data_IF_447835325626
#
_entry.id   IF_447835325626
#
_cell.length_a   1.000
_cell.length_b   1.000
_cell.length_c   1.000
_cell.angle_alpha   90.00
_cell.angle_beta   90.00
_cell.angle_gamma   90.00
#
_symmetry.space_group_name_H-M   'P 1'
#
loop_
_entity.id
_entity.type
_entity.pdbx_description
1 polymer ?
#
# COMPACT_ATOMS: atom_id res chain seq x y z
N UNK A 1 -34.27 74.45 16.44
CA UNK A 1 -35.38 73.64 15.32
C UNK A 1 -34.61 72.35 14.40
N UNK A 2 -35.15 71.56 15.17
CA UNK A 2 -36.26 70.32 15.01
C UNK A 2 -36.27 69.16 15.37
N UNK A 3 -36.21 67.97 16.33
CA UNK A 3 -36.43 66.93 16.36
C UNK A 3 -35.60 65.87 15.81
N UNK A 4 -34.97 64.76 16.72
CA UNK A 4 -35.53 63.80 17.63
C UNK A 4 -36.17 62.94 16.12
N UNK A 5 -35.42 61.17 16.00
CA UNK A 5 -36.49 60.44 16.30
C UNK A 5 -35.62 59.12 16.48
N UNK A 6 -35.79 58.31 18.32
CA UNK A 6 -35.39 57.03 18.81
C UNK A 6 -36.22 56.30 17.93
N UNK A 7 -35.24 54.95 17.76
CA UNK A 7 -36.36 53.46 17.91
C UNK A 7 -35.05 52.50 18.66
N UNK A 8 -35.45 51.74 19.66
CA UNK A 8 -34.58 50.39 19.90
C UNK A 8 -36.32 49.48 20.47
N UNK A 9 -36.18 48.96 20.55
CA UNK A 9 -36.17 47.72 21.36
C UNK A 9 -34.77 46.67 21.42
N UNK A 10 -34.63 46.20 22.64
CA UNK A 10 -34.18 45.21 23.01
C UNK A 10 -34.80 43.65 22.50
N UNK A 11 -33.87 42.55 22.40
CA UNK A 11 -33.78 41.43 23.19
C UNK A 11 -32.83 40.48 23.44
N UNK A 12 -32.48 40.01 24.44
CA UNK A 12 -31.42 38.64 25.11
C UNK A 12 -31.37 37.78 24.26
N UNK A 13 -30.23 37.05 24.55
CA UNK A 13 -29.26 35.76 23.95
C UNK A 13 -28.46 35.71 24.98
N UNK A 14 -28.30 35.03 26.09
CA UNK A 14 -26.93 34.65 26.82
C UNK A 14 -26.82 33.65 26.66
N UNK A 15 -25.30 33.11 26.62
CA UNK A 15 -25.19 31.45 26.28
C UNK A 15 -25.09 30.41 27.45
N UNK A 16 -25.80 29.58 27.48
CA UNK A 16 -25.90 28.67 28.46
C UNK A 16 -24.84 28.34 28.97
N UNK A 17 -24.66 28.36 30.27
CA UNK A 17 -23.49 27.13 30.94
C UNK A 17 -24.33 26.18 31.57
N UNK A 18 -23.93 24.73 31.34
CA UNK A 18 -24.86 23.90 32.19
C UNK A 18 -24.20 22.57 31.37
N UNK A 19 -23.38 21.89 32.00
CA UNK A 19 -23.59 20.27 33.08
C UNK A 19 -22.55 19.59 33.92
N UNK A 20 -23.20 19.80 35.26
CA UNK A 20 -22.59 18.60 35.85
C UNK A 20 -23.80 17.79 36.59
N UNK A 21 -23.73 16.63 36.71
CA UNK A 21 -24.14 15.63 37.50
C UNK A 21 -25.48 15.23 36.87
N UNK A 22 -25.28 14.03 37.01
CA UNK A 22 -26.24 12.15 37.32
C UNK A 22 -26.22 10.86 37.48
N UNK A 23 -26.02 10.55 38.34
CA UNK A 23 -25.76 9.04 38.38
C UNK A 23 -27.24 8.37 38.65
N UNK A 24 -27.36 7.30 38.11
CA UNK A 24 -28.56 6.50 38.75
C UNK A 24 -28.60 4.92 38.03
N UNK A 25 -28.44 4.38 38.28
CA UNK A 25 -28.67 2.47 37.79
C UNK A 25 -30.35 1.65 37.81
N UNK A 26 -30.51 0.67 37.02
CA UNK A 26 -31.61 -0.39 37.28
C UNK A 26 -31.44 -1.47 36.58
N UNK A 27 -31.59 -2.45 37.03
CA UNK A 27 -31.54 -3.84 36.26
C UNK A 27 -32.19 -4.50 36.43
N UNK A 28 -32.19 -5.85 35.66
CA UNK A 28 -32.68 -6.99 35.72
C UNK A 28 -33.08 -7.88 34.33
N UNK A 29 -32.36 -9.39 34.45
CA UNK A 29 -32.63 -10.23 33.78
C UNK A 29 -34.12 -11.12 33.22
N UNK A 30 -34.27 -11.95 32.26
CA UNK A 30 -34.83 -13.64 32.54
C UNK A 30 -34.74 -14.18 31.21
N UNK A 31 -34.36 -15.11 30.90
CA UNK A 31 -34.70 -16.57 29.91
C UNK A 31 -36.01 -16.94 29.65
N UNK A 32 -36.42 -17.51 28.38
CA UNK A 32 -36.32 -18.98 28.43
C UNK A 32 -36.66 -19.20 26.72
N UNK A 33 -36.15 -20.58 26.76
CA UNK A 33 -37.10 -21.77 25.78
C UNK A 33 -36.72 -21.85 24.10
N UNK A 34 -35.95 -22.70 23.55
CA UNK A 34 -36.44 -23.65 22.45
C UNK A 34 -37.54 -24.59 22.74
N UNK A 35 -38.19 -24.94 21.89
CA UNK A 35 -37.69 -26.43 20.89
C UNK A 35 -38.64 -26.23 19.27
N UNK A 36 -38.00 -27.55 18.53
CA UNK A 36 -38.33 -27.95 17.19
C UNK A 36 -39.41 -28.16 16.80
N UNK A 37 -39.74 -29.24 15.79
CA UNK A 37 -39.13 -29.82 14.54
C UNK A 37 -40.10 -29.97 12.99
N UNK A 38 -38.96 -30.34 12.16
CA UNK A 38 -39.67 -30.74 11.47
C UNK A 38 -39.07 -31.33 9.91
N UNK A 39 -39.10 -32.52 9.45
CA UNK A 39 -38.22 -33.20 8.49
C UNK A 39 -39.66 -34.02 7.49
N UNK A 40 -39.48 -34.47 6.53
CA UNK A 40 -38.84 -33.98 4.92
C UNK A 40 -40.02 -34.53 3.89
N UNK A 41 -40.08 -34.70 2.87
CA UNK A 41 -39.58 -36.02 2.07
C UNK A 41 -39.34 -35.50 0.90
N UNK A 42 -38.32 -36.89 0.15
CA UNK A 42 -38.03 -37.72 -1.11
C UNK A 42 -37.56 -36.67 -2.51
N UNK A 43 -36.82 -37.22 -2.98
CA UNK A 43 -37.23 -37.45 -4.63
C UNK A 43 -36.22 -37.43 -5.74
N UNK A 44 -35.55 -38.33 -6.38
CA UNK A 44 -35.43 -37.98 -7.66
C UNK A 44 -33.84 -37.90 -8.23
N UNK A 45 -33.85 -39.82 -8.75
CA UNK A 45 -33.00 -40.16 -9.60
C UNK A 45 -32.55 -39.18 -11.21
N UNK A 46 -31.31 -39.32 -11.70
CA UNK A 46 -30.95 -40.13 -12.59
C UNK A 46 -29.15 -40.47 -13.16
N UNK A 47 -28.96 -41.35 -14.22
CA UNK A 47 -27.33 -41.99 -14.45
C UNK A 47 -27.15 -40.76 -15.27
N UNK A 48 -26.07 -41.10 -15.85
CA UNK A 48 -25.96 -40.98 -17.50
C UNK A 48 -24.07 -41.37 -17.42
N UNK A 49 -23.98 -42.50 -18.21
CA UNK A 49 -22.44 -42.77 -18.66
C UNK A 49 -21.59 -42.76 -19.48
N UNK A 50 -20.23 -42.76 -19.82
CA UNK A 50 -19.56 -42.42 -20.98
C UNK A 50 -18.34 -43.44 -20.91
N UNK A 51 -17.79 -44.27 -21.37
CA UNK A 51 -16.91 -44.87 -21.24
C UNK A 51 -16.28 -44.65 -22.71
N UNK A 52 -14.85 -45.21 -22.83
CA UNK A 52 -14.09 -45.34 -24.09
C UNK A 52 -12.77 -46.33 -23.81
N UNK A 53 -12.14 -47.30 -24.90
CA UNK A 53 -11.65 -47.98 -24.23
C UNK A 53 -10.30 -48.00 -25.51
N UNK A 54 -9.06 -48.39 -25.43
CA UNK A 54 -7.63 -48.61 -26.23
C UNK A 54 -7.72 -49.15 -27.11
N UNK A 55 -7.37 -48.78 -28.05
CA UNK A 55 -6.78 -48.94 -29.85
C UNK A 55 -5.19 -49.68 -30.12
N UNK A 56 -5.82 -51.14 -29.95
CA UNK A 56 -4.15 -52.46 -30.25
C UNK A 56 -3.54 -51.86 -31.63
N UNK A 57 -2.53 -51.92 -31.58
CA UNK A 57 -1.14 -52.27 -32.29
C UNK A 57 -1.17 -53.23 -33.73
N UNK A 58 -0.95 -52.85 -34.87
CA UNK A 58 -1.10 -53.98 -36.17
C UNK A 58 0.43 -54.05 -36.98
N UNK A 59 0.80 -55.49 -36.68
CA UNK A 59 2.53 -55.37 -37.32
C UNK A 59 1.41 -55.74 -39.15
N UNK A 60 2.60 -55.59 -39.92
CA UNK A 60 2.83 -55.69 -41.40
C UNK A 60 4.31 -56.64 -41.42
N UNK A 61 4.23 -57.28 -42.11
CA UNK A 61 5.27 -58.42 -42.46
C UNK A 61 5.87 -58.32 -44.25
N UNK A 62 7.22 -58.38 -44.87
CA UNK A 62 7.70 -58.17 -45.65
C UNK A 62 8.03 -59.49 -46.50
N UNK A 63 7.74 -59.41 -47.47
CA UNK A 63 7.86 -60.90 -48.18
C UNK A 63 9.62 -60.57 -48.87
N UNK A 64 10.16 -62.12 -48.75
CA UNK A 64 11.44 -62.03 -48.78
C UNK A 64 11.54 -62.17 -50.76
N UNK A 65 12.71 -61.01 -51.29
CA UNK A 65 13.50 -61.08 -52.47
C UNK A 65 13.79 -62.62 -52.72
N UNK A 66 13.71 -62.79 -54.30
CA UNK A 66 13.70 -63.82 -54.58
C UNK A 66 15.61 -64.09 -55.26
N UNK A 67 16.16 -64.49 -55.05
CA UNK A 67 17.64 -64.63 -55.81
C UNK A 67 17.57 -64.06 -57.29
N UNK A 68 16.89 -64.56 -58.09
CA UNK A 68 16.58 -63.88 -59.12
C UNK A 68 15.99 -62.97 -59.91
N UNK A 69 14.87 -62.35 -58.90
CA UNK A 69 14.37 -60.85 -59.13
C UNK A 69 16.29 -59.70 -58.69
N UNK A 70 17.35 -60.59 -57.64
CA UNK A 70 18.11 -59.44 -57.40
C UNK A 70 19.32 -59.90 -58.66
N UNK A 71 19.23 -61.19 -59.57
CA UNK A 71 20.32 -61.03 -60.43
C UNK A 71 19.73 -60.53 -61.66
N UNK A 72 18.47 -60.28 -61.78
CA UNK A 72 17.81 -59.42 -62.56
C UNK A 72 17.86 -57.87 -62.41
N UNK A 73 17.08 -57.37 -61.38
CA UNK A 73 17.91 -55.91 -60.95
C UNK A 73 19.55 -55.83 -60.96
N UNK A 74 19.93 -56.51 -60.95
CA UNK A 74 21.88 -56.11 -61.80
C UNK A 74 22.38 -56.21 -63.03
N UNK A 75 21.09 -56.91 -63.77
CA UNK A 75 20.94 -56.85 -65.21
C UNK A 75 20.33 -55.35 -65.71
N UNK A 76 19.35 -54.99 -65.33
CA UNK A 76 18.65 -53.29 -65.17
C UNK A 76 19.63 -52.45 -64.67
N UNK A 77 20.14 -52.61 -63.17
CA UNK A 77 21.30 -51.37 -62.79
C UNK A 77 22.83 -51.74 -64.04
N UNK A 78 23.15 -52.87 -64.44
CA UNK A 78 24.36 -52.35 -65.03
C UNK A 78 23.79 -52.07 -66.67
N UNK A 79 22.55 -52.16 -67.30
CA UNK A 79 22.16 -51.16 -68.53
C UNK A 79 21.84 -49.87 -68.40
N UNK A 80 21.17 -50.15 -66.94
CA UNK A 80 21.27 -48.24 -66.62
C UNK A 80 22.25 -47.20 -67.02
N UNK A 81 23.47 -47.96 -66.15
CA UNK A 81 24.83 -47.33 -66.06
C UNK A 81 25.27 -47.08 -67.48
N UNK A 82 25.21 -47.97 -68.18
CA UNK A 82 25.88 -48.05 -69.77
C UNK A 82 25.31 -46.92 -70.44
N UNK A 83 23.89 -46.86 -70.14
CA UNK A 83 23.04 -45.76 -70.45
C UNK A 83 23.79 -44.19 -70.32
N UNK A 84 24.05 -44.52 -68.89
CA UNK A 84 24.16 -42.92 -68.65
C UNK A 84 26.01 -42.52 -68.63
N UNK A 85 26.84 -43.45 -69.20
CA UNK A 85 27.82 -43.09 -69.64
C UNK A 85 27.73 -42.84 -71.20
N UNK A 86 26.59 -43.44 -72.20
CA UNK A 86 26.54 -42.57 -73.26
C UNK A 86 25.41 -41.45 -72.79
N UNK A 87 25.46 -40.65 -71.69
CA UNK A 87 24.55 -39.43 -71.62
C UNK A 87 23.18 -39.19 -72.08
N UNK A 88 22.76 -40.79 -71.69
CA UNK A 88 21.13 -40.88 -72.01
C UNK A 88 20.59 -41.27 -70.60
N UNK A 89 20.46 -39.94 -69.97
CA UNK A 89 19.19 -40.08 -68.82
C UNK A 89 18.29 -40.63 -68.54
N UNK A 90 17.63 -40.04 -69.62
CA UNK A 90 16.14 -40.47 -69.59
C UNK A 90 15.60 -42.15 -69.78
N UNK A 91 16.46 -42.99 -70.58
CA UNK A 91 16.60 -44.11 -70.89
C UNK A 91 17.23 -45.06 -69.71
N UNK A 92 18.13 -44.33 -68.98
CA UNK A 92 18.67 -44.97 -67.85
C UNK A 92 17.71 -44.62 -66.73
N UNK A 93 16.95 -43.16 -66.78
CA UNK A 93 15.81 -43.87 -65.51
C UNK A 93 15.10 -44.93 -65.42
N UNK A 94 14.58 -45.41 -66.88
CA UNK A 94 13.23 -46.15 -67.42
C UNK A 94 14.40 -47.84 -66.30
N UNK A 95 15.81 -48.00 -66.89
CA UNK A 95 16.06 -48.99 -66.10
C UNK A 95 16.68 -49.04 -64.86
N UNK A 96 16.64 -47.94 -64.85
CA UNK A 96 17.33 -47.63 -62.86
C UNK A 96 15.73 -47.98 -62.41
N UNK A 97 14.48 -47.78 -62.45
CA UNK A 97 12.83 -47.64 -62.00
C UNK A 97 12.82 -49.64 -62.12
N UNK A 98 12.92 -50.11 -63.06
CA UNK A 98 12.61 -51.81 -63.16
C UNK A 98 13.76 -52.10 -62.23
N UNK A 99 15.25 -51.85 -62.04
CA UNK A 99 16.06 -52.72 -61.15
C UNK A 99 15.52 -51.99 -59.94
N UNK A 100 14.85 -51.04 -59.11
CA UNK A 100 14.71 -50.61 -57.88
C UNK A 100 13.02 -50.97 -57.61
N UNK A 101 12.38 -51.45 -58.65
CA UNK A 101 11.14 -52.30 -58.30
C UNK A 101 11.29 -53.44 -57.78
N UNK A 102 12.64 -54.64 -58.86
CA UNK A 102 12.80 -55.62 -58.62
C UNK A 102 13.60 -55.91 -57.18
N UNK A 103 14.49 -54.76 -56.73
CA UNK A 103 15.20 -54.85 -55.54
C UNK A 103 15.54 -53.57 -55.17
N UNK A 104 14.92 -52.72 -54.39
CA UNK A 104 15.14 -51.00 -54.05
C UNK A 104 16.37 -51.31 -53.05
N UNK A 105 17.30 -50.26 -53.09
CA UNK A 105 18.45 -50.14 -53.19
C UNK A 105 19.15 -48.87 -52.95
N UNK A 106 19.75 -48.45 -52.13
CA UNK A 106 20.71 -47.15 -51.85
C UNK A 106 21.42 -46.31 -53.63
N UNK A 107 22.04 -47.28 -53.88
CA UNK A 107 22.82 -47.04 -55.27
C UNK A 107 22.25 -46.97 -56.64
N UNK A 108 21.04 -47.75 -56.53
CA UNK A 108 19.81 -47.55 -57.66
C UNK A 108 19.04 -46.22 -57.43
N UNK A 109 18.60 -45.90 -56.08
CA UNK A 109 18.11 -44.40 -55.64
C UNK A 109 18.95 -43.21 -56.48
N UNK A 110 20.39 -43.65 -56.12
CA UNK A 110 21.12 -42.37 -55.74
C UNK A 110 21.84 -42.12 -57.56
N UNK A 111 21.69 -43.60 -58.40
CA UNK A 111 21.81 -43.33 -59.78
C UNK A 111 20.84 -42.83 -60.59
N UNK A 112 19.48 -43.16 -59.82
CA UNK A 112 17.81 -42.41 -60.70
C UNK A 112 18.25 -40.43 -60.03
N UNK A 113 19.01 -40.36 -58.84
CA UNK A 113 19.01 -39.34 -58.79
C UNK A 113 19.90 -38.01 -59.45
N UNK A 114 21.12 -38.79 -60.34
CA UNK A 114 21.72 -38.71 -60.92
C UNK A 114 21.35 -38.61 -62.41
N UNK A 115 20.39 -39.34 -62.36
CA UNK A 115 19.31 -39.18 -64.20
C UNK A 115 18.65 -37.52 -63.95
N UNK A 116 17.75 -37.75 -62.85
CA UNK A 116 16.86 -35.91 -62.50
C UNK A 116 17.99 -34.83 -62.50
N UNK A 117 19.08 -35.32 -62.10
CA UNK A 117 20.13 -34.22 -62.01
C UNK A 117 20.38 -33.52 -63.31
N UNK A 118 20.65 -34.81 -64.44
CA UNK A 118 21.42 -34.14 -65.32
C UNK A 118 20.30 -33.77 -66.76
N UNK A 119 18.89 -34.37 -65.88
CA UNK A 119 17.69 -33.86 -66.69
C UNK A 119 17.20 -32.57 -66.18
N UNK A 120 17.83 -32.01 -65.32
CA UNK A 120 17.68 -30.77 -64.59
C UNK A 120 16.25 -30.71 -63.69
N UNK A 121 15.51 -31.73 -63.34
CA UNK A 121 14.83 -31.88 -62.09
C UNK A 121 15.37 -31.96 -60.91
N UNK A 122 15.67 -30.48 -59.99
CA UNK A 122 16.32 -30.24 -59.01
C UNK A 122 15.61 -31.11 -58.26
N UNK A 123 14.40 -30.66 -57.31
CA UNK A 123 13.25 -31.50 -56.57
C UNK A 123 13.53 -33.11 -56.93
N UNK A 124 12.77 -33.93 -58.09
CA UNK A 124 12.89 -35.35 -58.07
C UNK A 124 14.66 -35.61 -57.69
N UNK A 125 15.63 -34.83 -58.00
CA UNK A 125 16.72 -35.45 -57.70
C UNK A 125 17.12 -35.10 -56.12
N UNK A 126 16.69 -33.64 -55.73
CA UNK A 126 17.07 -34.12 -54.18
C UNK A 126 16.53 -35.20 -53.27
N UNK A 127 15.09 -35.61 -53.38
CA UNK A 127 14.29 -36.73 -52.70
C UNK A 127 14.71 -37.61 -53.04
N UNK A 128 15.73 -38.02 -54.39
CA UNK A 128 16.30 -39.07 -54.45
C UNK A 128 17.58 -39.81 -53.81
N UNK A 129 18.19 -38.58 -53.80
CA UNK A 129 19.65 -38.45 -52.92
C UNK A 129 19.12 -38.67 -51.40
N UNK A 130 18.25 -37.97 -50.58
CA UNK A 130 17.73 -38.42 -49.75
C UNK A 130 17.38 -39.55 -49.42
N UNK A 131 16.69 -40.03 -50.34
CA UNK A 131 16.12 -41.62 -49.88
C UNK A 131 17.37 -42.68 -50.28
N UNK A 132 18.26 -42.19 -51.60
CA UNK A 132 19.66 -43.17 -51.00
C UNK A 132 20.33 -42.72 -49.49
N UNK A 133 20.59 -41.44 -48.98
CA UNK A 133 20.81 -41.45 -48.12
C UNK A 133 20.29 -42.89 -46.85
N UNK A 134 18.85 -42.76 -46.58
CA UNK A 134 18.05 -43.36 -45.93
C UNK A 134 18.31 -44.83 -46.24
N UNK A 135 18.25 -45.70 -47.42
CA UNK A 135 18.24 -46.42 -47.74
C UNK A 135 19.77 -46.82 -47.12
N UNK A 136 20.64 -46.64 -47.46
CA UNK A 136 21.53 -46.82 -47.75
C UNK A 136 22.65 -46.96 -46.10
N UNK A 137 21.95 -46.73 -45.15
CA UNK A 137 22.63 -45.91 -43.68
C UNK A 137 24.15 -46.53 -44.20
N UNK A 138 24.56 -47.05 -42.71
CA UNK A 138 25.97 -47.57 -42.98
C UNK A 138 26.68 -48.21 -43.74
N UNK A 139 26.16 -48.78 -44.87
CA UNK A 139 26.02 -49.36 -46.31
C UNK A 139 26.68 -48.88 -47.11
N UNK A 140 26.94 -47.21 -47.29
CA UNK A 140 27.26 -46.46 -47.45
C UNK A 140 28.70 -46.29 -47.97
N UNK A 141 29.34 -46.29 -48.06
CA UNK A 141 30.84 -45.91 -48.12
C UNK A 141 31.25 -44.27 -47.81
N UNK A 142 32.32 -44.16 -47.09
CA UNK A 142 31.70 -42.78 -46.44
C UNK A 142 32.28 -41.71 -47.75
N UNK A 143 33.21 -42.03 -48.70
CA UNK A 143 33.34 -41.29 -49.93
C UNK A 143 31.98 -40.84 -50.98
N UNK A 144 30.92 -42.28 -50.84
CA UNK A 144 30.12 -41.24 -51.36
C UNK A 144 28.82 -41.31 -50.79
N UNK A 145 29.07 -41.43 -49.52
CA UNK A 145 28.11 -40.63 -48.31
C UNK A 145 28.50 -38.91 -48.95
N UNK A 146 29.81 -38.81 -48.73
CA UNK A 146 29.85 -37.33 -48.94
C UNK A 146 29.31 -36.77 -50.06
N UNK A 147 29.74 -37.56 -51.22
CA UNK A 147 29.72 -36.73 -52.92
C UNK A 147 28.14 -36.58 -52.68
N UNK A 148 26.86 -37.84 -51.88
CA UNK A 148 26.25 -37.83 -51.69
C UNK A 148 25.48 -36.54 -51.01
N UNK A 149 25.72 -36.08 -49.65
CA UNK A 149 25.38 -35.22 -49.18
C UNK A 149 25.83 -33.80 -49.34
N UNK A 150 27.07 -33.90 -50.21
CA UNK A 150 27.84 -32.25 -51.26
C UNK A 150 26.49 -32.15 -52.01
N UNK A 151 25.80 -33.26 -52.36
CA UNK A 151 25.22 -32.62 -53.98
C UNK A 151 23.62 -32.37 -53.20
N UNK A 152 22.83 -33.34 -51.98
CA UNK A 152 21.87 -32.58 -51.08
C UNK A 152 22.24 -31.20 -50.87
N UNK A 153 23.27 -30.27 -50.28
CA UNK A 153 23.54 -28.92 -49.81
C UNK A 153 23.12 -28.44 -50.94
N UNK A 154 23.80 -28.64 -52.40
CA UNK A 154 24.03 -27.77 -53.43
C UNK A 154 22.55 -27.45 -53.91
N UNK A 155 21.76 -28.75 -53.80
CA UNK A 155 20.11 -28.53 -54.49
C UNK A 155 19.87 -27.88 -53.82
N UNK A 156 19.76 -28.47 -52.14
CA UNK A 156 18.91 -27.24 -51.37
C UNK A 156 19.12 -25.95 -51.64
N UNK A 157 20.38 -25.76 -51.53
CA UNK A 157 20.84 -24.34 -51.55
C UNK A 157 19.66 -23.25 -53.35
N UNK A 158 19.83 -24.26 -54.17
CA UNK A 158 19.37 -24.22 -55.51
C UNK A 158 18.14 -23.65 -55.64
N UNK A 159 17.58 -24.37 -54.51
CA UNK A 159 16.23 -24.65 -54.56
C UNK A 159 15.50 -23.39 -53.52
N UNK A 160 16.19 -22.99 -52.62
CA UNK A 160 16.09 -21.95 -51.95
C UNK A 160 15.31 -22.69 -50.63
N UNK A 161 15.70 -23.87 -49.99
CA UNK A 161 15.35 -24.35 -49.25
C UNK A 161 16.11 -23.98 -48.13
N UNK A 162 15.72 -22.95 -47.37
CA UNK A 162 16.05 -22.65 -45.92
C UNK A 162 15.66 -23.78 -44.92
N UNK A 163 16.43 -24.70 -44.33
CA UNK A 163 15.96 -25.09 -43.10
C UNK A 163 16.13 -24.18 -42.26
N UNK A 164 14.46 -24.00 -41.57
CA UNK A 164 13.82 -22.94 -40.43
C UNK A 164 14.58 -23.80 -39.56
N UNK A 165 15.81 -23.35 -38.88
CA UNK A 165 16.82 -23.81 -37.53
C UNK A 165 16.55 -23.20 -36.43
N UNK A 166 15.43 -22.02 -36.33
CA UNK A 166 14.72 -21.08 -35.60
C UNK A 166 13.46 -21.26 -35.14
N UNK A 167 12.68 -20.74 -33.90
CA UNK A 167 11.42 -20.50 -33.78
C UNK A 167 11.71 -19.07 -33.22
N UNK A 168 10.26 -18.58 -32.91
CA UNK A 168 10.13 -17.37 -32.88
C UNK A 168 9.27 -16.88 -30.91
N UNK A 169 9.94 -16.06 -30.05
CA UNK A 169 9.03 -15.87 -29.15
C UNK A 169 8.61 -14.80 -29.06
N UNK A 170 7.13 -14.79 -29.13
CA UNK A 170 6.48 -13.32 -28.98
C UNK A 170 6.12 -12.86 -27.68
N UNK A 171 6.79 -11.99 -27.14
CA UNK A 171 6.82 -11.61 -25.28
C UNK A 171 5.94 -9.84 -25.57
N UNK A 172 4.70 -10.14 -24.34
CA UNK A 172 4.01 -9.30 -24.39
C UNK A 172 3.48 -9.21 -22.67
N UNK A 173 3.72 -7.55 -22.32
CA UNK A 173 2.99 -8.00 -20.89
C UNK A 173 2.45 -7.12 -20.57
N UNK A 174 1.37 -7.20 -19.67
CA UNK A 174 -0.07 -6.24 -19.07
C UNK A 174 0.62 -5.46 -17.89
N UNK A 175 1.01 -4.14 -17.91
CA UNK A 175 0.88 -3.13 -19.00
C UNK A 175 2.27 -3.30 -19.89
N UNK A 176 2.03 -3.12 -21.04
CA UNK A 176 3.63 -2.86 -22.15
C UNK A 176 4.52 -1.98 -21.44
N UNK A 177 5.54 -2.28 -22.54
CA UNK A 177 6.82 -1.45 -22.35
C UNK A 177 8.15 -1.89 -21.10
N UNK A 178 7.61 -3.01 -20.89
CA UNK A 178 8.78 -3.91 -19.84
C UNK A 178 9.88 -4.48 -21.14
N UNK A 179 11.18 -4.04 -19.79
CA UNK A 179 12.09 -4.37 -20.45
C UNK A 179 12.16 -5.96 -20.46
N UNK A 180 12.72 -6.53 -21.68
CA UNK A 180 12.88 -8.29 -21.71
C UNK A 180 14.20 -8.27 -21.88
N UNK A 181 14.89 -9.29 -20.97
CA UNK A 181 15.93 -10.10 -20.86
C UNK A 181 16.25 -11.55 -21.45
N UNK A 182 16.55 -12.24 -22.55
CA UNK A 182 16.09 -13.45 -22.79
C UNK A 182 17.52 -14.44 -22.37
N UNK A 183 17.63 -15.03 -21.72
CA UNK A 183 18.81 -16.19 -21.39
C UNK A 183 20.10 -15.15 -20.62
N UNK A 184 19.26 -14.23 -19.95
CA UNK A 184 20.33 -12.93 -19.10
C UNK A 184 21.08 -12.10 -19.91
N UNK A 185 20.31 -11.60 -21.64
CA UNK A 185 20.88 -11.10 -22.35
C UNK A 185 19.47 -10.10 -22.51
N UNK A 186 19.66 -8.27 -22.37
CA UNK A 186 18.70 -7.47 -23.07
C UNK A 186 18.39 -7.82 -24.37
N UNK A 187 16.88 -7.98 -24.52
CA UNK A 187 16.36 -8.62 -25.92
C UNK A 187 15.74 -7.11 -26.41
N UNK A 188 15.17 -6.66 -26.03
CA UNK A 188 14.73 -4.94 -26.14
C UNK A 188 13.16 -4.85 -25.01
N UNK A 189 12.14 -4.19 -25.33
CA UNK A 189 11.36 -3.73 -25.02
C UNK A 189 9.58 -4.46 -25.06
N UNK A 190 9.17 -4.60 -24.33
CA UNK A 190 7.58 -5.48 -25.00
C UNK A 190 6.32 -4.39 -26.05
N UNK A 191 5.55 -4.79 -26.56
CA UNK A 191 5.76 -5.91 -27.02
C UNK A 191 6.89 -5.71 -28.12
N UNK A 192 7.85 -7.44 -28.20
CA UNK A 192 8.53 -8.03 -28.87
C UNK A 192 8.57 -9.33 -29.41
N UNK A 193 9.32 -9.79 -30.94
CA UNK A 193 9.19 -10.88 -31.71
C UNK A 193 10.78 -11.34 -31.76
N UNK A 194 11.29 -12.35 -31.11
CA UNK A 194 12.13 -12.88 -30.91
C UNK A 194 12.57 -13.89 -31.66
N UNK A 195 13.51 -14.43 -32.38
CA UNK A 195 14.34 -15.57 -33.47
C UNK A 195 15.29 -15.94 -32.40
N UNK A 196 15.16 -16.73 -32.26
CA UNK A 196 15.83 -18.18 -31.15
C UNK A 196 15.68 -19.52 -31.51
N UNK A 197 16.87 -20.36 -31.16
CA UNK A 197 17.28 -21.46 -31.45
C UNK A 197 15.54 -22.36 -30.77
N UNK A 198 15.72 -23.77 -31.84
CA UNK A 198 14.62 -24.73 -30.53
C UNK A 198 15.20 -25.12 -29.19
N UNK A 199 14.54 -24.73 -28.23
CA UNK A 199 15.07 -25.22 -27.24
C UNK A 199 14.14 -24.20 -25.48
N UNK A 200 14.08 -24.99 -24.45
CA UNK A 200 14.32 -23.95 -23.57
C UNK A 200 14.60 -22.75 -23.18
N UNK A 201 13.92 -21.69 -23.38
CA UNK A 201 14.55 -20.04 -22.89
C UNK A 201 13.71 -19.57 -22.04
N UNK A 202 14.85 -19.02 -21.37
CA UNK A 202 14.10 -17.69 -19.87
C UNK A 202 14.39 -16.53 -20.40
N UNK A 203 12.56 -16.02 -20.14
CA UNK A 203 12.39 -14.27 -20.58
C UNK A 203 11.98 -13.89 -18.72
N UNK A 204 13.31 -13.09 -19.12
CA UNK A 204 12.81 -12.22 -17.49
C UNK A 204 12.51 -10.82 -18.16
N UNK A 205 11.78 -10.13 -17.12
CA UNK A 205 10.92 -8.97 -17.65
C UNK A 205 10.88 -7.77 -16.26
N UNK A 206 11.28 -6.52 -16.58
CA UNK A 206 11.28 -5.57 -16.00
C UNK A 206 11.00 -4.44 -16.46
N UNK A 207 9.87 -3.29 -15.11
CA UNK A 207 9.53 -2.19 -15.80
C UNK A 207 9.29 -1.50 -14.04
N UNK A 208 9.78 -0.42 -14.58
CA UNK A 208 9.25 0.74 -13.24
C UNK A 208 7.89 0.39 -12.52
N UNK A 209 8.26 0.78 -11.15
CA UNK A 209 7.35 0.42 -10.63
C UNK A 209 6.46 -0.72 -10.41
N UNK A 210 6.66 -1.85 -11.03
CA UNK A 210 6.28 -2.99 -10.80
C UNK A 210 7.50 -3.91 -10.21
N UNK A 211 7.01 -5.27 -9.57
CA UNK A 211 7.95 -6.54 -9.60
C UNK A 211 8.31 -7.22 -10.82
N UNK A 212 9.74 -7.52 -10.95
CA UNK A 212 10.34 -8.24 -11.68
C UNK A 212 9.70 -9.50 -11.84
N UNK A 213 9.26 -9.72 -13.32
CA UNK A 213 8.57 -10.91 -13.47
C UNK A 213 9.73 -11.97 -14.43
N UNK A 214 9.44 -13.83 -14.29
CA UNK A 214 9.81 -14.07 -15.35
C UNK A 214 8.87 -15.63 -15.58
N UNK A 215 9.61 -16.10 -16.79
CA UNK A 215 9.08 -17.30 -17.14
C UNK A 215 9.78 -17.90 -18.22
N UNK A 216 9.91 -19.44 -18.03
CA UNK A 216 10.54 -20.21 -18.92
C UNK A 216 9.88 -20.69 -20.29
N UNK A 217 10.51 -20.71 -21.52
CA UNK A 217 9.71 -21.02 -22.45
C UNK A 217 10.12 -22.05 -23.53
N UNK A 218 9.32 -22.78 -24.06
CA UNK A 218 10.08 -23.84 -25.26
C UNK A 218 9.51 -23.67 -25.96
N UNK A 219 10.84 -23.31 -26.70
CA UNK A 219 10.05 -23.14 -28.72
C UNK A 219 11.03 -24.33 -29.67
N UNK A 220 9.76 -24.77 -30.50
CA UNK A 220 10.40 -25.70 -31.59
C UNK A 220 10.56 -25.15 -32.48
N UNK A 221 10.88 -26.00 -33.87
CA UNK A 221 11.56 -25.30 -35.05
C UNK A 221 10.49 -24.67 -35.81
N UNK A 222 10.68 -23.41 -36.33
CA UNK A 222 9.18 -22.63 -37.34
C UNK A 222 8.24 -22.45 -36.59
N UNK A 223 7.76 -23.00 -35.13
CA UNK A 223 6.87 -22.17 -34.40
C UNK A 223 7.05 -20.95 -33.74
N UNK A 224 5.61 -20.55 -33.83
CA UNK A 224 5.71 -18.97 -32.53
C UNK A 224 5.24 -19.18 -31.26
N UNK A 225 6.36 -19.05 -30.03
CA UNK A 225 5.51 -19.54 -28.53
C UNK A 225 5.19 -18.10 -28.07
N UNK A 226 4.14 -18.31 -26.74
CA UNK A 226 3.56 -16.82 -26.57
C UNK A 226 4.07 -16.76 -25.34
N UNK A 227 4.93 -15.84 -24.70
CA UNK A 227 5.03 -15.58 -23.82
C UNK A 227 4.08 -13.91 -23.10
N UNK A 228 2.87 -14.38 -22.17
CA UNK A 228 2.42 -13.37 -21.80
C UNK A 228 2.06 -13.46 -20.25
N UNK A 229 2.78 -12.32 -19.57
CA UNK A 229 3.15 -11.80 -18.60
C UNK A 229 2.25 -10.43 -17.85
N UNK A 230 1.41 -10.90 -16.84
CA UNK A 230 0.79 -9.69 -15.58
C UNK A 230 1.88 -9.48 -15.25
N UNK A 231 2.21 -7.84 -14.91
CA UNK A 231 3.05 -7.18 -14.20
C UNK A 231 1.94 -6.63 -12.68
N UNK A 232 2.66 -7.11 -11.68
CA UNK A 232 2.39 -6.75 -10.35
C UNK A 232 3.01 -5.14 -10.22
N UNK A 233 2.25 -4.26 -9.57
CA UNK A 233 2.30 -2.81 -9.29
C UNK A 233 3.32 -3.56 -7.47
N UNK A 234 4.75 -2.60 -8.08
CA UNK A 234 5.60 -2.65 -6.75
C UNK A 234 4.85 -1.63 -5.86
N UNK A 235 3.95 -2.08 -4.61
CA UNK A 235 3.72 -1.16 -3.61
C UNK A 235 5.07 -0.70 -2.69
N UNK A 236 5.05 0.40 -3.10
CA UNK A 236 6.22 1.54 -1.98
C UNK A 236 5.24 1.72 -0.94
N UNK A 237 5.66 1.04 0.03
CA UNK A 237 5.06 1.44 1.16
C UNK A 237 5.77 3.10 1.88
N UNK A 238 4.40 3.86 1.90
CA UNK A 238 4.37 5.58 1.97
C UNK A 238 5.63 5.48 2.95
N UNK A 239 6.63 6.44 2.96
CA UNK A 239 8.12 6.93 3.84
C UNK A 239 7.33 7.76 4.70
N UNK A 240 6.23 8.51 4.92
CA UNK A 240 5.95 9.43 5.09
C UNK A 240 4.19 9.79 5.33
N UNK A 241 3.99 10.32 6.34
CA UNK A 241 2.72 10.39 7.33
C UNK A 241 2.67 11.99 7.31
N UNK A 242 1.60 12.54 7.88
CA UNK A 242 0.97 13.86 8.23
C UNK A 242 0.87 13.80 9.59
N UNK A 243 1.71 15.61 10.16
CA UNK A 243 1.43 15.70 11.37
C UNK A 243 0.58 17.11 12.16
N UNK A 244 -0.36 17.45 11.98
CA UNK A 244 -1.19 18.35 12.82
C UNK A 244 -0.96 19.19 14.12
N UNK A 245 -0.73 20.31 13.99
CA UNK A 245 -0.21 21.04 15.63
C UNK A 245 -1.42 21.60 15.70
N UNK A 246 -2.15 21.95 16.95
CA UNK A 246 -2.65 22.90 17.38
C UNK A 246 -2.73 23.12 18.84
N UNK A 247 -2.92 24.41 18.56
CA UNK A 247 -3.05 24.65 20.60
C UNK A 247 -4.35 25.65 20.76
N UNK A 248 -4.43 26.12 22.42
CA UNK A 248 -5.33 26.77 22.90
C UNK A 248 -4.54 27.50 23.93
N UNK A 249 -4.25 29.09 23.52
CA UNK A 249 -4.71 29.93 22.35
C UNK A 249 -3.56 29.51 20.94
N UNK A 250 -4.19 29.96 20.01
CA UNK A 250 -3.53 30.07 18.59
C UNK A 250 -2.13 30.89 18.34
N UNK A 251 -1.58 30.29 17.78
CA UNK A 251 -0.37 31.00 17.16
C UNK A 251 1.17 30.58 18.14
N UNK A 252 0.57 29.64 18.49
CA UNK A 252 2.11 29.07 19.36
C UNK A 252 3.22 28.79 18.13
N UNK A 253 4.41 29.08 17.65
CA UNK A 253 5.51 28.75 17.07
C UNK A 253 5.81 26.93 17.12
N UNK A 254 5.88 26.67 16.43
CA UNK A 254 5.89 25.10 16.35
C UNK A 254 7.33 24.81 15.48
N UNK A 255 7.77 24.05 16.52
CA UNK A 255 9.21 22.92 15.86
C UNK A 255 9.38 21.54 15.32
N UNK A 256 9.74 20.66 14.87
CA UNK A 256 9.78 19.70 14.67
C UNK A 256 11.39 19.39 14.49
N UNK A 257 12.07 17.81 15.37
CA UNK A 257 13.36 17.98 15.46
C UNK A 257 13.77 19.34 15.61
N UNK A 258 14.06 20.15 16.11
CA UNK A 258 14.71 21.23 16.45
C UNK A 258 14.48 22.16 15.25
N UNK A 259 14.21 22.39 13.83
CA UNK A 259 13.40 23.15 12.81
C UNK A 259 12.57 23.92 13.50
N UNK A 260 12.36 25.05 13.34
CA UNK A 260 10.85 25.86 13.04
C UNK A 260 10.44 25.73 11.94
N UNK A 261 9.19 24.88 12.06
CA UNK A 261 7.82 25.09 10.74
C UNK A 261 6.92 25.99 10.75
N UNK A 262 6.61 26.54 11.60
CA UNK A 262 5.67 27.24 11.10
C UNK A 262 5.03 27.62 12.99
N UNK A 263 3.97 28.17 12.91
CA UNK A 263 2.57 28.74 13.79
C UNK A 263 1.49 27.90 13.92
N UNK A 264 1.02 27.21 14.92
CA UNK A 264 -0.44 26.79 15.06
C UNK A 264 -1.63 27.48 14.82
N UNK A 265 -2.42 26.96 14.43
CA UNK A 265 -2.80 25.85 13.65
C UNK A 265 -1.78 25.58 12.93
N UNK A 266 -0.93 24.31 12.70
CA UNK A 266 -0.12 23.95 11.68
C UNK A 266 -0.29 22.90 11.18
N UNK A 267 -0.48 21.98 9.83
CA UNK A 267 -0.29 20.88 8.96
C UNK A 267 0.91 20.87 8.48
N UNK A 268 1.68 19.71 8.65
CA UNK A 268 2.79 19.44 7.47
C UNK A 268 2.09 17.81 6.88
N UNK A 269 1.95 18.23 5.78
CA UNK A 269 1.10 16.61 4.15
C UNK A 269 1.87 15.55 4.76
N UNK A 270 3.84 15.73 4.89
CA UNK A 270 4.35 14.99 4.42
C UNK A 270 5.50 15.22 5.46
N UNK A 271 5.67 14.38 6.68
CA UNK A 271 6.99 14.05 7.31
C UNK A 271 6.97 12.98 7.25
N UNK A 272 8.44 12.32 7.49
CA UNK A 272 8.96 11.14 7.85
C UNK A 272 8.23 10.26 8.44
N UNK A 273 7.90 9.23 8.34
CA UNK A 273 7.35 8.33 9.22
C UNK A 273 8.02 7.61 10.33
N UNK A 274 7.56 7.78 11.97
CA UNK A 274 8.68 7.51 12.93
C UNK A 274 8.24 8.66 13.69
N UNK A 275 9.43 8.61 15.15
CA UNK A 275 9.31 9.35 15.82
C UNK A 275 9.72 10.69 15.36
N UNK A 276 9.29 11.33 15.86
CA UNK A 276 9.73 13.28 15.91
C UNK A 276 9.33 13.98 17.26
N UNK A 277 10.45 14.77 17.45
CA UNK A 277 10.34 15.61 18.56
C UNK A 277 9.33 16.71 18.78
N UNK A 278 8.48 16.80 18.65
CA UNK A 278 7.60 18.18 18.57
C UNK A 278 7.44 18.95 19.92
N UNK A 279 8.07 20.32 19.43
CA UNK A 279 8.18 21.26 20.53
C UNK A 279 7.32 22.42 19.71
N UNK A 280 6.24 23.08 20.87
CA UNK A 280 5.49 24.09 20.61
C UNK A 280 5.28 25.16 21.47
N UNK A 281 5.50 26.22 21.45
CA UNK A 281 5.96 27.51 22.18
C UNK A 281 5.28 28.57 22.03
N UNK A 282 4.30 28.91 23.17
CA UNK A 282 3.30 30.11 22.92
C UNK A 282 3.69 31.41 23.43
N UNK A 283 4.92 31.17 24.19
CA UNK A 283 5.86 32.00 25.26
C UNK A 283 7.28 31.71 25.50
N UNK A 284 8.14 32.43 25.59
CA UNK A 284 9.75 31.96 26.65
C UNK A 284 9.46 30.88 27.66
N UNK A 285 8.02 30.80 28.86
CA UNK A 285 7.71 30.10 29.69
C UNK A 285 6.64 29.06 29.63
N UNK A 286 6.26 29.31 28.50
CA UNK A 286 4.91 28.42 28.32
C UNK A 286 5.52 27.53 26.65
N UNK A 287 6.35 26.49 26.96
CA UNK A 287 6.99 25.48 25.94
C UNK A 287 6.45 24.02 26.46
N UNK A 288 6.25 23.60 25.49
CA UNK A 288 5.63 21.90 25.66
C UNK A 288 6.85 21.07 24.18
N UNK A 289 7.06 19.90 25.26
CA UNK A 289 7.97 18.89 24.05
C UNK A 289 7.47 17.63 24.36
N UNK A 290 7.07 16.99 23.50
CA UNK A 290 6.71 15.62 23.22
C UNK A 290 7.31 15.12 22.20
N UNK A 291 7.62 13.75 22.29
CA UNK A 291 7.90 12.84 20.90
C UNK A 291 6.56 11.96 20.38
N UNK A 292 5.99 12.05 19.17
CA UNK A 292 5.19 11.99 18.51
C UNK A 292 5.66 10.98 17.53
N UNK A 293 5.20 9.62 17.16
CA UNK A 293 5.07 8.88 16.44
C UNK A 293 4.01 9.05 15.24
N UNK A 294 4.60 9.71 14.02
CA UNK A 294 4.03 9.92 12.53
C UNK A 294 4.10 8.41 11.81
N UNK A 295 2.73 8.21 12.21
CA UNK A 295 2.51 7.06 10.66
C UNK A 295 2.70 7.04 9.57
N UNK A 296 3.51 6.00 8.61
CA UNK A 296 3.60 6.07 7.41
C UNK A 296 2.03 6.30 6.77
N UNK A 297 1.58 6.74 5.89
CA UNK A 297 0.41 7.13 5.19
C UNK A 297 -1.34 7.57 6.73
N UNK A 298 -0.54 7.95 7.63
CA UNK A 298 -1.65 7.93 8.43
C UNK A 298 -1.53 9.41 9.28
N UNK A 299 -1.84 10.54 10.04
CA UNK A 299 -1.62 11.11 10.69
C UNK A 299 -1.82 11.51 12.05
N UNK A 300 -0.22 11.82 12.63
CA UNK A 300 -0.84 12.62 14.31
C UNK A 300 -0.84 13.64 14.39
N UNK A 301 -1.94 13.80 15.28
CA UNK A 301 -2.24 15.07 16.01
C UNK A 301 -2.26 14.96 17.41
N UNK A 302 -1.65 16.80 17.43
CA UNK A 302 -0.71 17.06 18.88
C UNK A 302 -1.46 18.47 18.96
N UNK A 303 -2.16 18.02 20.44
CA UNK A 303 -3.20 19.61 20.49
C UNK A 303 -2.73 20.10 22.01
N UNK A 304 -1.87 21.07 21.90
CA UNK A 304 -1.36 21.60 23.40
C UNK A 304 -2.65 23.11 24.11
N UNK A 305 -3.24 22.70 25.52
CA UNK A 305 -3.53 23.48 25.64
C UNK A 305 -2.82 24.32 26.64
N UNK A 306 -2.30 25.95 26.70
CA UNK A 306 -1.54 26.29 27.92
C UNK A 306 -2.82 26.81 28.51
N UNK A 307 -1.97 26.97 30.22
CA UNK A 307 -2.98 27.32 31.17
C UNK A 307 -3.04 29.23 31.26
N UNK A 308 -3.50 29.73 32.31
CA UNK A 308 -3.61 31.00 32.28
C UNK A 308 -2.26 32.03 32.68
N UNK A 309 -2.50 32.87 32.32
CA UNK A 309 -0.87 33.72 33.04
C UNK A 309 -1.13 34.40 34.50
N UNK A 310 -2.10 34.87 34.74
CA UNK A 310 -2.05 35.33 36.32
C UNK A 310 -2.82 34.24 37.45
N UNK A 311 -1.39 33.70 38.78
CA UNK A 311 -1.53 33.71 39.78
C UNK A 311 -2.68 33.64 40.52
N UNK A 312 -4.01 32.37 40.96
CA UNK A 312 -5.15 32.33 41.36
C UNK A 312 -4.99 33.35 42.60
N UNK A 313 -3.60 33.56 43.66
CA UNK A 313 -3.45 34.53 44.53
C UNK A 313 -4.26 35.47 44.33
N UNK A 314 -3.77 36.05 43.41
CA UNK A 314 -4.28 37.86 42.74
C UNK A 314 -5.67 38.20 42.90
N UNK A 315 -6.28 37.02 42.31
CA UNK A 315 -7.67 37.06 42.07
C UNK A 315 -8.56 37.32 42.98
N UNK A 316 -7.91 36.06 44.46
CA UNK A 316 -8.65 36.12 45.77
C UNK A 316 -8.10 37.17 46.38
N UNK A 317 -7.28 37.98 46.08
CA UNK A 317 -6.78 38.88 47.05
C UNK A 317 -7.71 40.25 46.98
N UNK A 318 -7.86 40.38 45.63
CA UNK A 318 -8.85 41.70 44.75
C UNK A 318 -10.05 41.52 45.34
N UNK A 319 -10.32 39.88 45.22
CA UNK A 319 -11.99 39.23 45.44
C UNK A 319 -12.13 39.82 47.16
N UNK A 320 -11.40 39.63 47.93
CA UNK A 320 -11.40 39.49 49.34
C UNK A 320 -11.46 40.74 49.63
N UNK A 321 -10.87 41.68 49.33
CA UNK A 321 -10.41 43.25 49.41
C UNK A 321 -12.28 43.86 48.86
N UNK A 322 -12.64 43.38 47.87
CA UNK A 322 -14.50 43.99 47.55
C UNK A 322 -15.10 43.61 48.52
N UNK A 323 -15.03 42.01 48.84
CA UNK A 323 -16.03 41.69 50.33
C UNK A 323 -16.15 42.35 51.63
N UNK A 324 -14.59 42.57 51.36
CA UNK A 324 -14.33 43.21 53.00
C UNK A 324 -14.96 45.28 52.91
N UNK A 325 -14.71 44.97 51.74
CA UNK A 325 -15.09 47.05 51.82
C UNK A 325 -16.78 46.85 51.84
N UNK A 326 -17.67 45.91 51.07
CA UNK A 326 -18.56 45.77 50.67
C UNK A 326 -19.43 45.59 52.29
N UNK A 327 -18.88 44.81 53.09
CA UNK A 327 -19.20 44.27 54.36
C UNK A 327 -19.12 45.55 55.48
N UNK A 328 -18.01 46.41 55.07
CA UNK A 328 -18.06 48.01 55.99
C UNK A 328 -18.81 49.17 55.72
N UNK A 329 -18.96 48.95 54.10
CA UNK A 329 -20.00 49.78 53.51
C UNK A 329 -21.88 49.41 53.94
N UNK A 330 -21.89 47.91 53.85
CA UNK A 330 -22.92 47.88 54.75
C UNK A 330 -23.29 48.35 56.37
N UNK A 331 -21.94 47.92 57.03
CA UNK A 331 -22.31 48.21 58.35
C UNK A 331 -22.21 49.58 58.81
N UNK A 332 -21.92 50.67 58.23
CA UNK A 332 -22.02 51.99 58.54
C UNK A 332 -22.63 52.20 57.26
N UNK A 333 -23.55 52.17 56.64
CA UNK A 333 -24.99 51.99 56.45
C UNK A 333 -26.37 51.99 57.55
N UNK A 334 -26.34 50.75 57.68
CA UNK A 334 -26.88 50.00 59.10
C UNK A 334 -26.84 50.97 60.19
N UNK A 335 -25.91 51.47 60.24
CA UNK A 335 -25.24 52.58 61.34
C UNK A 335 -26.09 53.81 61.30
N UNK A 336 -25.83 54.38 60.14
CA UNK A 336 -25.88 55.72 59.36
C UNK A 336 -27.88 55.60 59.27
N UNK A 337 -28.57 54.33 58.87
CA UNK A 337 -30.54 54.04 59.08
C UNK A 337 -30.37 54.51 60.29
N UNK A 338 -29.86 53.54 61.35
CA UNK A 338 -29.76 53.95 63.10
C UNK A 338 -30.01 55.19 63.39
N UNK A 339 -28.86 56.15 63.04
CA UNK A 339 -28.95 57.69 63.13
C UNK A 339 -30.45 58.06 62.53
N UNK A 340 -30.48 58.17 61.01
CA UNK A 340 -31.13 58.57 60.48
C UNK A 340 -32.87 58.58 61.24
N UNK A 341 -32.73 56.92 61.72
CA UNK A 341 -34.41 56.51 61.91
C UNK A 341 -34.61 57.41 63.57
N UNK A 342 -33.33 57.26 63.94
CA UNK A 342 -33.30 58.23 65.48
C UNK A 342 -33.61 60.11 65.13
N UNK A 343 -33.17 60.42 64.38
CA UNK A 343 -33.04 61.80 63.71
C UNK A 343 -34.64 62.57 63.98
N UNK A 344 -35.30 61.53 62.68
CA UNK A 344 -36.75 62.10 62.63
C UNK A 344 -37.56 61.77 63.69
N UNK A 345 -36.99 60.70 64.72
CA UNK A 345 -38.03 59.85 66.30
C UNK A 345 -38.75 61.08 66.65
N UNK A 346 -40.23 60.82 66.84
CA UNK A 346 -40.97 62.30 68.10
C UNK A 346 -40.58 62.43 68.73
N UNK A 347 -39.89 61.66 69.52
CA UNK A 347 -39.03 61.63 70.63
C UNK A 347 -37.59 62.02 70.87
N UNK A 348 -37.09 62.25 69.79
CA UNK A 348 -35.48 62.85 70.04
C UNK A 348 -35.60 64.46 70.29
N UNK A 349 -34.53 64.79 70.95
CA UNK A 349 -34.45 66.50 71.71
C UNK A 349 -33.76 67.40 70.61
N UNK A 350 -33.57 68.68 70.40
CA UNK A 350 -32.87 69.49 69.34
C UNK A 350 -31.39 69.34 69.45
N UNK A 351 -30.72 69.45 70.81
CA UNK A 351 -29.27 68.94 71.35
C UNK A 351 -28.76 67.80 70.57
N UNK A 352 -29.73 66.34 70.71
CA UNK A 352 -29.56 65.46 70.28
C UNK A 352 -29.30 65.59 68.64
N UNK A 353 -30.46 66.38 67.86
CA UNK A 353 -30.00 66.31 66.72
C UNK A 353 -29.46 66.96 66.17
N UNK A 354 -28.64 68.28 66.72
CA UNK A 354 -27.54 68.44 66.48
C UNK A 354 -26.06 67.72 66.68
N UNK A 355 -25.90 66.65 67.62
CA UNK A 355 -25.04 65.70 67.58
C UNK A 355 -25.24 65.03 66.43
N UNK A 356 -26.36 64.60 66.70
CA UNK A 356 -26.73 63.21 65.47
C UNK A 356 -26.22 63.82 64.02
N UNK A 357 -26.42 65.04 63.39
CA UNK A 357 -26.43 65.21 61.97
C UNK A 357 -25.32 65.53 61.53
N UNK A 358 -23.65 65.34 62.34
CA UNK A 358 -22.89 65.06 61.32
C UNK A 358 -22.17 64.04 61.39
N UNK A 359 -22.92 63.02 62.55
CA UNK A 359 -22.06 61.74 62.55
C UNK A 359 -22.96 60.90 61.47
N UNK A 360 -24.24 61.52 61.33
CA UNK A 360 -24.66 60.58 59.95
C UNK A 360 -24.31 61.05 58.42
N UNK A 361 -24.24 62.20 58.39
CA UNK A 361 -23.21 63.12 57.29
C UNK A 361 -22.14 62.00 56.81
N UNK A 362 -21.31 62.24 58.20
CA UNK A 362 -19.82 61.12 58.36
C UNK A 362 -20.20 59.60 57.73
N UNK A 363 -20.91 59.38 58.26
CA UNK A 363 -21.60 57.21 58.13
C UNK A 363 -22.12 57.47 56.37
N UNK A 364 -22.88 58.30 56.44
CA UNK A 364 -23.46 58.25 54.54
C UNK A 364 -21.79 58.59 53.98
N UNK A 365 -20.91 59.22 53.92
CA UNK A 365 -19.78 59.83 53.11
C UNK A 365 -18.87 58.66 53.34
N UNK A 366 -18.92 57.81 54.45
CA UNK A 366 -18.01 56.26 54.25
C UNK A 366 -18.55 54.87 53.59
N UNK A 367 -19.77 55.01 53.81
CA UNK A 367 -20.82 54.13 53.09
C UNK A 367 -20.98 54.14 51.36
N UNK A 368 -20.75 55.82 51.04
CA UNK A 368 -20.55 55.75 49.47
C UNK A 368 -18.91 55.85 49.35
N UNK A 369 -18.45 55.91 49.87
CA UNK A 369 -16.54 55.52 49.59
C UNK A 369 -16.39 54.02 49.76
N UNK A 370 -17.01 53.72 50.54
CA UNK A 370 -16.64 52.19 51.04
C UNK A 370 -17.57 50.82 49.59
N UNK A 371 -18.73 51.68 49.40
CA UNK A 371 -19.73 50.69 48.07
C UNK A 371 -18.70 51.06 46.82
N UNK A 372 -18.03 52.12 46.74
CA UNK A 372 -17.75 52.63 45.37
C UNK A 372 -15.84 51.83 45.30
N UNK A 373 -15.73 51.76 46.47
CA UNK A 373 -14.29 51.18 45.99
C UNK A 373 -14.59 49.29 45.96
N UNK A 374 -15.81 48.71 46.87
CA UNK A 374 -15.83 47.47 46.71
C UNK A 374 -16.29 47.40 45.18
N UNK A 375 -17.15 48.15 44.78
CA UNK A 375 -17.29 48.02 43.44
C UNK A 375 -15.95 48.45 42.20
N UNK A 376 -15.04 48.93 42.54
CA UNK A 376 -13.88 49.01 41.58
C UNK A 376 -13.25 47.78 41.93
N UNK A 377 -12.98 47.34 43.13
CA UNK A 377 -12.55 45.24 43.32
C UNK A 377 -13.08 44.80 42.81
N UNK A 378 -14.26 44.92 42.80
CA UNK A 378 -15.13 43.79 41.97
C UNK A 378 -14.88 43.36 40.60
N UNK A 379 -15.33 44.81 39.91
CA UNK A 379 -14.94 44.95 38.49
C UNK A 379 -13.24 44.09 38.36
N UNK A 380 -12.26 44.80 39.17
CA UNK A 380 -10.56 44.60 38.57
C UNK A 380 -10.47 42.96 38.96
N UNK A 381 -11.51 41.97 39.83
CA UNK A 381 -12.05 40.61 40.30
C UNK A 381 -12.23 40.18 39.30
N UNK A 382 -13.33 40.38 38.90
CA UNK A 382 -13.96 40.23 36.84
C UNK A 382 -12.88 39.98 36.03
N UNK A 383 -12.08 41.15 35.59
CA UNK A 383 -11.34 41.06 34.46
C UNK A 383 -10.30 40.24 35.13
N UNK A 384 -9.64 39.99 36.03
CA UNK A 384 -8.28 39.17 37.22
C UNK A 384 -9.14 37.55 36.86
N UNK A 385 -10.24 37.63 36.76
CA UNK A 385 -11.05 36.28 36.24
C UNK A 385 -10.65 36.02 34.85
N UNK A 386 -10.56 36.70 34.02
CA UNK A 386 -10.38 36.34 32.67
C UNK A 386 -8.88 35.34 32.53
N UNK A 387 -7.80 36.20 32.89
CA UNK A 387 -6.63 35.53 33.03
C UNK A 387 -6.15 34.93 33.89
N UNK A 388 -7.06 34.22 35.13
CA UNK A 388 -6.44 33.66 35.94
C UNK A 388 -6.31 32.36 35.48
N UNK A 389 -5.03 31.66 35.34
CA UNK A 389 -4.64 30.94 35.72
C UNK A 389 -5.42 30.14 36.82
N UNK A 390 -6.21 28.74 36.44
CA UNK A 390 -6.98 28.18 37.28
C UNK A 390 -6.76 26.60 37.97
N UNK A 391 -5.76 26.23 37.17
CA UNK A 391 -5.07 25.41 37.48
C UNK A 391 -5.25 24.12 36.74
N UNK A 392 -5.88 24.61 35.13
CA UNK A 392 -6.12 23.59 33.56
C UNK A 392 -5.05 23.41 33.66
N UNK A 393 -4.32 22.08 34.09
CA UNK A 393 -3.04 21.88 33.87
C UNK A 393 -2.35 21.61 32.17
N UNK A 394 -1.74 21.79 31.89
CA UNK A 394 -0.95 22.22 30.53
C UNK A 394 -1.39 21.12 29.78
N UNK A 395 -2.32 20.65 29.02
CA UNK A 395 -3.57 19.46 28.55
C UNK A 395 -2.37 19.28 27.11
N UNK A 396 -1.93 18.30 27.50
CA UNK A 396 -1.19 17.44 25.64
C UNK A 396 -2.18 16.68 25.32
N UNK A 397 -2.71 16.16 24.56
CA UNK A 397 -3.34 15.64 23.77
C UNK A 397 -2.80 14.56 22.54
N UNK A 398 -2.40 13.83 22.17
CA UNK A 398 -1.51 13.18 21.43
C UNK A 398 -2.56 12.30 20.89
N UNK A 399 -2.83 12.38 19.08
CA UNK A 399 -4.32 11.68 18.89
C UNK A 399 -3.46 10.59 17.39
N UNK A 400 -4.01 9.73 16.86
CA UNK A 400 -3.55 9.15 15.98
C UNK A 400 -4.96 8.72 14.97
N UNK A 401 -4.65 8.80 14.35
CA UNK A 401 -5.74 8.39 12.96
C UNK A 401 -4.82 7.59 11.97
N UNK A 402 -4.93 6.32 11.72
CA UNK A 402 -4.85 5.79 10.94
C UNK A 402 -5.02 5.56 9.41
N UNK A 403 -4.53 5.39 8.58
CA UNK A 403 -5.31 5.40 7.14
C UNK A 403 -6.88 5.26 6.84
N UNK A 404 -7.08 5.47 6.15
CA UNK A 404 -9.05 4.94 6.00
C UNK A 404 -8.98 3.49 5.55
N UNK A 405 -9.42 2.70 6.54
CA UNK A 405 -9.67 1.60 6.50
C UNK A 405 -9.20 0.55 7.67
N UNK A 406 -8.15 0.80 8.48
CA UNK A 406 -7.21 0.09 9.36
C UNK A 406 -8.09 0.83 10.99
N UNK A 407 -8.89 0.23 11.09
CA UNK A 407 -9.40 0.33 12.35
C UNK A 407 -8.25 -0.74 13.12
N UNK A 408 -7.23 0.40 13.51
CA UNK A 408 -6.02 -0.11 14.77
C UNK A 408 -6.90 -0.64 16.41
N UNK A 409 -7.51 -1.34 16.94
CA UNK A 409 -7.48 -1.45 17.71
C UNK A 409 -6.30 -0.83 18.64
N UNK A 410 -6.65 0.00 19.85
CA UNK A 410 -5.61 0.27 20.98
C UNK A 410 -4.94 -0.43 21.62
N UNK A 411 -3.19 -0.07 21.31
CA UNK A 411 -2.27 -1.16 21.81
C UNK A 411 -2.26 -1.07 23.18
N UNK A 412 -2.88 -1.82 24.14
CA UNK A 412 -2.81 -1.65 25.37
C UNK A 412 -1.06 -2.01 25.97
N UNK A 413 -0.98 -0.62 27.13
CA UNK A 413 0.20 -0.12 27.57
C UNK A 413 1.13 -1.38 28.25
N UNK A 414 2.68 -1.60 28.24
CA UNK A 414 3.12 -2.45 28.57
C UNK A 414 3.18 -2.03 30.20
N UNK A 415 2.54 -3.51 30.81
CA UNK A 415 2.62 -3.99 31.92
C UNK A 415 3.88 -3.01 32.78
N UNK A 416 3.43 -2.61 34.09
CA UNK A 416 4.23 -2.12 35.33
C UNK A 416 5.35 -2.73 35.62
N UNK A 417 6.19 -2.72 35.84
CA UNK A 417 7.69 -3.45 36.25
C UNK A 417 7.94 -2.74 37.58
N UNK A 418 6.48 -3.86 38.38
CA UNK A 418 6.89 -3.82 39.58
C UNK A 418 8.13 -5.30 40.56
N UNK A 419 9.30 -5.02 40.28
CA UNK A 419 10.21 -5.08 41.03
C UNK A 419 11.44 -4.07 41.57
N UNK A 420 11.63 -3.27 42.46
CA UNK A 420 12.12 -2.43 43.18
C UNK A 420 12.53 -3.85 44.06
N UNK A 421 14.24 -4.00 44.38
CA UNK A 421 14.42 -4.96 45.28
C UNK A 421 14.37 -4.01 46.68
N UNK A 422 14.37 -4.43 47.83
CA UNK A 422 14.00 -4.25 48.71
C UNK A 422 15.12 -3.59 49.22
N UNK A 423 15.82 -2.45 49.81
CA UNK A 423 17.23 -2.14 50.63
C UNK A 423 17.00 -2.45 51.86
N UNK A 424 17.93 -3.42 52.72
CA UNK A 424 17.54 -3.69 54.20
C UNK A 424 18.27 -2.18 54.80
N UNK A 425 17.61 -1.23 55.49
CA UNK A 425 18.31 -0.45 56.64
C UNK A 425 18.69 -1.44 57.62
N UNK A 426 20.12 -1.78 57.83
CA UNK A 426 20.22 -2.08 58.93
C UNK A 426 21.93 -1.58 59.25
N UNK A 427 21.86 -0.36 60.15
CA UNK A 427 23.45 0.28 60.54
C UNK A 427 22.88 0.60 61.88
N UNK A 428 22.52 -0.63 62.30
CA UNK A 428 23.81 -0.61 64.04
C UNK A 428 24.28 -1.68 64.63
N UNK A 429 25.41 -1.56 64.99
CA UNK A 429 26.22 -2.07 65.71
C UNK A 429 27.12 -3.44 65.91
N UNK A 430 28.34 -2.86 65.95
CA UNK A 430 29.67 -3.87 66.64
C UNK A 430 30.18 -4.60 65.76
N UNK A 431 31.75 -4.73 65.59
CA UNK A 431 32.36 -5.62 66.00
C UNK A 431 33.99 -4.80 65.75
N UNK A 432 34.58 -3.87 66.60
CA UNK A 432 35.88 -4.68 67.05
C UNK A 432 36.50 -5.66 67.33
N UNK A 433 37.29 -6.32 66.43
CA UNK A 433 38.48 -6.89 66.56
C UNK A 433 39.23 -7.31 64.83
#
# INVERSE_FOLDING_TARGET
MQRLSRHHPLRDGAPSAGRAAALAAFAAAALFAAPAPGQPPEGGTQEASGSAEEGTTGQTATSEISDEDREEARQFYRRGKRLLDRNRPEEALEEFGQSYALYPHWATSNSMGVCHDRIGRPNDALRLYEQALREGGDEIPERQREEIEQRVAALRIQLGIREVTTGTIRVATSPAGALVQLDGTEAGVTPIDLEVPPGPHRIDVTLDGYEPSGMDVTVAVGQTAMAQLALVAAVVAPTSGRLVCASEPDGARVLVDGAELGRTPLTLPALEAGEHQVRIELDEERVTEETVNVPADGTARVTVTFGGRVHQGWFWGVASAAVALGAGAAGTGVYGKSLYDEFYGSGTSPARREEILPLGEDMMLTTDILASAAGAFAVAAAILAIWTDWGGEGRIEVGYEGPPGTAVEPVAPPPADDALPDFPEDATEVSSR
#
